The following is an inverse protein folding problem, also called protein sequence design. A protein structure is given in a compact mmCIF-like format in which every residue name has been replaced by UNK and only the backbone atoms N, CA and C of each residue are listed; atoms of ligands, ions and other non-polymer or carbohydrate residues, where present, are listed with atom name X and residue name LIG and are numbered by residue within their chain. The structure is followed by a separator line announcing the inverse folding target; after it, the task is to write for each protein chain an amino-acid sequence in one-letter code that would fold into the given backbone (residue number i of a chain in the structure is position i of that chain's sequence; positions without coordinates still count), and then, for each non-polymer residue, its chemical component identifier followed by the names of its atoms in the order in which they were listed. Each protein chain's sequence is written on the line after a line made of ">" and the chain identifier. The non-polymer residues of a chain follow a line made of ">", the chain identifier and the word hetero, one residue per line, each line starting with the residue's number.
data_IF_599517110996
#
_entry.id   IF_599517110996
#
_cell.length_a   1.000
_cell.length_b   1.000
_cell.length_c   1.000
_cell.angle_alpha   90.00
_cell.angle_beta   90.00
_cell.angle_gamma   90.00
#
_symmetry.space_group_name_H-M   'P 1'
#
loop_
_entity.id
_entity.type
_entity.pdbx_description
1 polymer ?
#
# COMPACT_ATOMS: atom_id res chain seq x y z
N UNK A 1 -7.31 18.43 6.93
CA UNK A 1 -7.26 16.55 6.63
C UNK A 1 -7.05 15.93 7.15
N UNK A 2 -7.98 14.83 6.90
CA UNK A 2 -7.54 13.36 7.71
C UNK A 2 -6.16 13.01 7.18
N UNK A 3 -5.55 12.24 8.51
CA UNK A 3 -4.26 11.52 8.18
C UNK A 3 -4.66 10.48 7.11
N UNK A 4 -4.66 10.03 6.03
CA UNK A 4 -5.24 8.51 5.51
C UNK A 4 -3.93 7.71 5.32
N UNK A 5 -4.26 6.40 5.90
CA UNK A 5 -2.59 5.32 5.73
C UNK A 5 -3.57 4.27 5.27
N UNK A 6 -2.95 4.17 4.07
CA UNK A 6 -3.44 2.96 2.49
C UNK A 6 -2.52 1.76 2.98
N UNK A 7 -3.24 0.59 3.21
CA UNK A 7 -2.94 -0.46 2.72
C UNK A 7 -3.92 -1.94 2.87
N UNK A 8 -3.21 -2.71 3.42
CA UNK A 8 -4.18 -4.24 3.37
C UNK A 8 -4.51 -4.75 5.02
N UNK A 9 -5.57 -4.85 5.25
CA UNK A 9 -5.76 -5.23 6.70
C UNK A 9 -5.29 -5.97 7.19
N UNK A 10 -4.72 -6.57 6.72
CA UNK A 10 -4.10 -8.41 6.93
C UNK A 10 -2.95 -7.91 6.96
N UNK A 11 -2.34 -6.86 6.88
CA UNK A 11 -0.61 -7.30 6.57
C UNK A 11 -0.27 -6.32 8.19
N UNK A 12 0.97 -7.36 8.41
CA UNK A 12 1.26 -6.98 9.62
C UNK A 12 2.08 -5.21 10.05
N UNK A 13 2.73 -5.36 8.76
CA UNK A 13 3.09 -3.91 8.88
C UNK A 13 1.94 -2.65 9.14
N UNK A 14 1.09 -3.21 8.57
CA UNK A 14 -0.67 -2.07 8.48
C UNK A 14 -0.42 -1.94 9.69
N UNK A 15 -0.57 -3.02 10.44
CA UNK A 15 -1.17 -3.25 12.03
C UNK A 15 0.22 -2.64 12.82
N UNK A 16 1.43 -2.23 12.60
CA UNK A 16 2.04 -2.02 13.77
C UNK A 16 1.81 -0.33 13.17
N UNK A 17 1.60 0.25 12.01
CA UNK A 17 1.72 1.26 11.69
C UNK A 17 0.15 1.77 12.21
N UNK A 18 -0.85 1.32 12.08
CA UNK A 18 -1.96 2.08 13.12
C UNK A 18 -1.39 1.89 14.34
N UNK A 19 -1.01 0.81 15.30
CA UNK A 19 -0.87 0.50 16.77
C UNK A 19 -0.16 1.83 17.59
N UNK A 20 0.83 2.20 16.32
CA UNK A 20 2.07 3.37 16.70
C UNK A 20 1.30 4.36 16.39
N UNK A 21 0.54 5.20 14.88
CA UNK A 21 -0.71 6.08 15.41
C UNK A 21 -1.32 5.88 16.49
N UNK A 22 -2.10 4.86 16.93
CA UNK A 22 -3.16 4.76 18.09
C UNK A 22 -2.08 5.15 19.32
N UNK A 23 -1.08 4.93 19.43
CA UNK A 23 -0.54 4.86 20.61
C UNK A 23 -0.28 6.24 20.66
N UNK A 24 0.21 6.70 19.94
CA UNK A 24 0.44 8.63 19.29
C UNK A 24 -0.37 9.74 19.71
N UNK A 25 -1.85 9.05 19.30
CA UNK A 25 -3.08 9.88 19.62
C UNK A 25 -3.08 11.02 18.41
N UNK A 26 -2.24 10.03 16.88
CA UNK A 26 -2.35 10.50 15.76
C UNK A 26 -3.99 9.74 15.42
N UNK A 27 -4.53 11.06 14.95
CA UNK A 27 -6.18 10.71 14.07
C UNK A 27 -5.87 10.46 12.71
N UNK A 28 -6.28 9.42 12.25
CA UNK A 28 -6.06 8.58 11.42
C UNK A 28 -7.27 7.63 10.36
N UNK A 29 -7.35 7.72 9.41
CA UNK A 29 -8.41 7.10 8.52
C UNK A 29 -6.93 5.59 7.71
N UNK A 30 -7.95 4.57 7.69
CA UNK A 30 -7.59 3.61 7.16
C UNK A 30 -8.13 2.98 6.00
N UNK A 31 -7.41 3.40 4.77
CA UNK A 31 -8.50 3.20 3.42
C UNK A 31 -7.49 1.60 2.91
N UNK A 32 -8.13 0.42 2.74
CA UNK A 32 -8.05 -0.54 2.95
C UNK A 32 -8.42 -0.75 1.36
N UNK A 33 -6.93 -1.56 0.55
CA UNK A 33 -7.13 -1.77 -0.69
C UNK A 33 -7.77 -2.79 -1.02
N UNK A 34 -8.18 -3.74 -0.52
CA UNK A 34 -9.15 -5.01 -0.70
C UNK A 34 -10.40 -5.11 -0.92
N UNK A 35 -10.93 -3.55 0.06
CA UNK A 35 -12.15 -3.41 0.26
C UNK A 35 -12.51 -2.27 -0.87
N UNK A 36 -11.68 -1.05 -0.78
CA UNK A 36 -11.99 0.13 -1.59
C UNK A 36 -11.10 0.37 -2.63
N UNK A 37 -10.50 -0.52 -3.52
CA UNK A 37 -9.40 -0.58 -4.00
C UNK A 37 -8.54 0.62 -3.95
N UNK A 38 -8.02 0.99 -5.37
CA UNK A 38 -7.17 2.54 -4.98
C UNK A 38 -7.47 3.05 -6.66
N UNK A 39 -7.57 4.37 -6.34
CA UNK A 39 -8.25 5.26 -7.94
C UNK A 39 -6.92 5.38 -9.07
N UNK A 40 -6.85 5.19 -9.99
CA UNK A 40 -5.86 5.18 -11.00
C UNK A 40 -5.09 6.48 -11.11
N UNK A 41 -5.94 7.46 -10.71
CA UNK A 41 -5.32 9.04 -10.25
C UNK A 41 -4.13 9.03 -8.61
N UNK A 42 -4.59 8.36 -8.25
CA UNK A 42 -3.91 8.40 -7.18
C UNK A 42 -3.01 7.08 -7.12
N UNK A 43 -2.93 6.43 -8.08
CA UNK A 43 -1.68 5.23 -8.53
C UNK A 43 -0.63 6.00 -9.24
N UNK A 44 -1.18 7.38 -9.94
CA UNK A 44 -0.04 8.11 -11.12
C UNK A 44 0.53 9.00 -10.26
N UNK A 45 -0.19 9.61 -8.84
CA UNK A 45 0.52 10.30 -7.85
C UNK A 45 1.06 9.79 -7.95
N UNK A 46 1.59 8.82 -7.01
CA UNK A 46 2.14 8.07 -6.11
C UNK A 46 3.31 7.54 -6.98
N UNK A 47 3.24 6.90 -8.37
CA UNK A 47 4.25 6.27 -9.45
C UNK A 47 4.93 8.06 -9.86
N UNK A 48 4.64 8.90 -9.98
CA UNK A 48 5.00 9.78 -10.65
C UNK A 48 6.15 10.99 -9.32
N UNK A 49 5.60 10.40 -8.04
CA UNK A 49 6.27 11.03 -6.98
C UNK A 49 7.78 9.96 -6.18
N UNK A 50 7.51 8.38 -6.41
CA UNK A 50 8.10 7.80 -5.98
C UNK A 50 8.57 6.16 -6.99
N UNK A 51 8.03 6.59 -7.91
CA UNK A 51 8.49 5.74 -9.06
C UNK A 51 7.69 4.49 -8.94
N UNK A 52 6.72 4.38 -9.79
CA UNK A 52 6.34 2.55 -9.56
C UNK A 52 6.56 1.52 -9.24
N UNK A 53 8.16 1.12 -9.60
CA UNK A 53 8.96 0.31 -8.79
C UNK A 53 8.55 0.23 -7.57
N UNK A 54 8.77 0.91 -6.68
CA UNK A 54 9.03 1.36 -5.10
C UNK A 54 7.35 0.90 -4.68
N UNK A 55 6.35 1.23 -5.69
CA UNK A 55 4.85 0.84 -5.10
C UNK A 55 4.35 -0.99 -5.20
N UNK A 56 5.20 -1.07 -6.36
CA UNK A 56 5.31 -2.70 -6.02
C UNK A 56 6.08 -3.32 -5.39
N UNK A 57 5.23 -4.26 -4.69
CA UNK A 57 5.32 -5.87 -3.85
C UNK A 57 6.54 -6.94 -4.83
N UNK A 58 7.36 -6.88 -5.14
CA UNK A 58 8.42 -7.72 -5.46
C UNK A 58 8.24 -9.16 -4.93
N UNK A 59 8.20 -8.94 -3.52
CA UNK A 59 8.41 -9.70 -2.54
C UNK A 59 7.06 -10.48 -2.01
N UNK A 60 6.25 -10.21 -2.78
CA UNK A 60 4.90 -10.58 -2.21
C UNK A 60 4.58 -11.75 -2.88
N UNK A 61 3.84 -13.22 -2.51
CA UNK A 61 3.38 -14.03 -3.09
C UNK A 61 2.81 -13.94 -4.60
N UNK A 62 1.68 -12.97 -4.82
CA UNK A 62 1.76 -12.92 -5.67
C UNK A 62 2.29 -12.48 -6.82
N UNK A 63 3.47 -11.85 -6.48
CA UNK A 63 4.60 -11.35 -7.62
C UNK A 63 5.14 -12.69 -7.71
N UNK A 64 5.75 -13.47 -6.81
CA UNK A 64 6.74 -14.06 -7.06
C UNK A 64 5.93 -15.61 -8.04
N UNK A 65 4.51 -15.70 -8.29
CA UNK A 65 4.03 -16.62 -8.42
C UNK A 65 3.62 -16.31 -9.94
N UNK A 66 4.08 -15.10 -10.59
CA UNK A 66 3.77 -14.90 -11.88
C UNK A 66 4.97 -15.36 -12.82
N UNK A 67 5.26 -15.35 -14.27
CA UNK A 67 5.88 -15.93 -15.18
C UNK A 67 7.19 -15.11 -14.93
N UNK A 68 7.81 -15.48 -15.34
CA UNK A 68 9.55 -14.71 -15.42
C UNK A 68 9.26 -13.59 -16.64
N UNK A 69 8.57 -13.76 -17.30
CA UNK A 69 8.22 -12.62 -18.84
C UNK A 69 7.40 -11.32 -17.76
N UNK A 70 6.47 -11.60 -17.02
CA UNK A 70 5.21 -11.22 -16.05
C UNK A 70 6.19 -10.03 -15.18
N UNK A 71 7.64 -10.52 -14.80
CA UNK A 71 8.13 -10.00 -13.79
C UNK A 71 9.41 -8.97 -14.43
N UNK A 72 9.52 -8.86 -15.93
CA UNK A 72 10.17 -7.98 -16.42
C UNK A 72 10.24 -6.64 -16.69
N UNK A 73 9.12 -6.62 -15.95
CA UNK A 73 8.02 -4.87 -16.08
C UNK A 73 9.26 -3.43 -15.40
#
# INVERSE_FOLDING_TARGET
>A
MPNIIYGIKNCDTMKKARAWLDTHGVAYEFHDYKAAGVGKDKLKQWSDKLGWETLLNRAGTTFKKLSDADKEG
#
